data_IF_010209875560
#
_entry.id   IF_010209875560
#
_cell.length_a   1.000
_cell.length_b   1.000
_cell.length_c   1.000
_cell.angle_alpha   90.00
_cell.angle_beta   90.00
_cell.angle_gamma   90.00
#
_symmetry.space_group_name_H-M   'P 1'
#
loop_
_entity.id
_entity.type
_entity.pdbx_description
1 polymer ?
#
# COMPACT_ATOMS: atom_id res chain seq x y z
N UNK A 1 -25.15 11.84 -7.20
CA UNK A 1 -24.11 12.68 -7.20
C UNK A 1 -24.45 13.78 -6.74
N UNK A 2 -24.99 15.22 -6.79
CA UNK A 2 -25.48 16.17 -6.05
C UNK A 2 -26.11 16.05 -4.90
N UNK A 3 -27.43 15.72 -5.05
CA UNK A 3 -28.09 14.49 -3.89
C UNK A 3 -27.60 14.33 -3.05
N UNK A 4 -26.53 13.07 -3.40
CA UNK A 4 -25.78 12.63 -2.74
C UNK A 4 -24.55 13.23 -1.51
N UNK A 5 -23.99 14.12 -2.18
CA UNK A 5 -22.98 15.12 -1.44
C UNK A 5 -24.13 16.07 -0.59
N UNK A 6 -24.91 16.18 -0.73
CA UNK A 6 -25.67 16.80 0.05
C UNK A 6 -26.21 16.38 1.58
N UNK A 7 -27.00 14.60 1.40
CA UNK A 7 -27.04 14.18 2.69
C UNK A 7 -26.02 13.72 3.37
N UNK A 8 -24.41 13.35 2.83
CA UNK A 8 -23.01 13.40 3.24
C UNK A 8 -22.97 15.04 3.90
N UNK A 9 -23.69 15.88 3.75
CA UNK A 9 -23.31 17.14 4.23
C UNK A 9 -24.02 17.47 5.29
N UNK A 10 -25.56 16.88 5.69
CA UNK A 10 -26.16 16.86 6.69
C UNK A 10 -26.01 15.39 7.67
N UNK A 11 -25.53 14.59 7.35
CA UNK A 11 -24.93 13.75 7.92
C UNK A 11 -23.56 14.26 9.06
N UNK A 12 -22.67 14.61 8.29
CA UNK A 12 -21.62 15.41 8.62
C UNK A 12 -21.79 16.96 9.60
N UNK A 13 -23.28 17.39 9.65
CA UNK A 13 -23.61 18.58 10.12
C UNK A 13 -24.26 17.83 11.50
N UNK A 14 -24.24 16.50 11.87
CA UNK A 14 -24.87 15.88 13.50
C UNK A 14 -23.99 15.86 14.15
N UNK A 15 -22.40 16.80 14.76
CA UNK A 15 -21.31 16.28 14.40
C UNK A 15 -20.56 15.32 15.52
N UNK A 16 -21.47 15.39 16.57
CA UNK A 16 -20.95 14.79 18.27
C UNK A 16 -20.95 13.60 18.41
N UNK A 17 -21.72 12.87 16.97
CA UNK A 17 -22.16 11.22 17.53
C UNK A 17 -21.64 10.69 16.16
N UNK A 18 -21.24 11.21 15.30
CA UNK A 18 -20.90 10.62 14.10
C UNK A 18 -20.02 9.11 13.85
N UNK A 19 -19.19 9.39 14.39
CA UNK A 19 -18.05 8.34 14.15
C UNK A 19 -17.98 7.72 15.73
N UNK A 20 -18.22 8.02 17.08
CA UNK A 20 -18.23 7.51 18.28
C UNK A 20 -18.68 5.70 18.52
N UNK A 21 -19.35 4.94 17.19
CA UNK A 21 -19.61 3.85 17.45
C UNK A 21 -18.42 3.31 16.74
N UNK A 22 -18.31 3.30 15.62
CA UNK A 22 -17.23 3.24 14.54
C UNK A 22 -15.82 3.51 15.38
N UNK A 23 -15.28 4.42 16.08
CA UNK A 23 -14.16 4.50 16.84
C UNK A 23 -14.36 3.46 18.39
N UNK A 24 -15.67 3.26 18.60
CA UNK A 24 -15.42 2.26 20.09
C UNK A 24 -15.32 0.96 19.11
N UNK A 25 -15.92 0.60 18.16
CA UNK A 25 -15.52 -0.74 17.07
C UNK A 25 -14.38 -0.95 16.90
N UNK A 26 -13.16 0.05 16.41
CA UNK A 26 -12.00 0.19 16.14
C UNK A 26 -10.92 -0.16 17.49
N UNK A 27 -11.32 0.79 18.44
CA UNK A 27 -10.61 0.48 19.91
C UNK A 27 -11.29 -0.95 19.90
N UNK A 28 -11.73 -1.54 19.78
CA UNK A 28 -12.46 -2.93 20.74
C UNK A 28 -11.87 -4.09 19.58
N UNK A 29 -11.80 -4.16 18.54
CA UNK A 29 -11.17 -4.41 17.26
C UNK A 29 -9.28 -4.63 17.58
N UNK A 30 -8.95 -3.44 18.34
CA UNK A 30 -7.50 -3.26 18.29
C UNK A 30 -7.48 -4.00 19.49
N UNK A 31 -7.97 -4.01 20.64
CA UNK A 31 -8.16 -4.36 21.73
C UNK A 31 -7.90 -6.24 21.66
N UNK A 32 -8.60 -6.60 21.02
CA UNK A 32 -8.72 -8.00 20.44
C UNK A 32 -7.45 -8.72 19.18
N UNK A 33 -7.20 -7.89 18.35
CA UNK A 33 -5.83 -8.01 17.93
C UNK A 33 -4.69 -8.14 18.53
N UNK A 34 -4.38 -7.11 19.44
CA UNK A 34 -3.14 -7.27 20.38
C UNK A 34 -3.39 -8.65 20.89
N UNK A 35 -4.17 -8.98 21.06
CA UNK A 35 -4.23 -10.57 22.16
C UNK A 35 -3.94 -11.58 21.44
N UNK A 36 -3.79 -11.67 20.04
CA UNK A 36 -3.14 -12.61 19.07
C UNK A 36 -1.43 -12.63 18.70
N UNK A 37 -1.36 -13.87 19.13
CA UNK A 37 0.63 -13.43 18.95
C UNK A 37 0.73 -13.89 17.28
N UNK A 38 1.63 -13.06 17.38
CA UNK A 38 2.66 -12.61 16.33
C UNK A 38 1.97 -11.80 15.28
N UNK A 39 1.10 -10.81 15.51
CA UNK A 39 0.33 -9.50 14.70
C UNK A 39 0.81 -8.53 15.77
N UNK A 40 1.07 -7.45 14.79
CA UNK A 40 1.51 -6.44 15.50
C UNK A 40 0.23 -4.74 15.31
N UNK A 41 0.32 -4.12 16.01
CA UNK A 41 -0.50 -3.12 15.44
C UNK A 41 0.18 -1.88 15.11
N UNK A 42 -0.06 -0.78 14.18
CA UNK A 42 0.43 0.33 14.34
C UNK A 42 -0.32 1.72 14.76
N UNK A 43 0.16 2.20 16.01
CA UNK A 43 -0.58 2.73 16.84
C UNK A 43 0.13 4.36 17.00
N UNK A 44 -0.75 5.32 17.37
CA UNK A 44 -0.17 6.56 18.20
C UNK A 44 1.31 6.37 18.80
N UNK A 45 1.10 5.19 19.87
CA UNK A 45 2.24 5.19 20.55
C UNK A 45 3.84 4.45 20.23
N UNK A 46 3.42 4.26 18.42
CA UNK A 46 4.42 4.37 17.63
C UNK A 46 5.50 5.37 17.34
N UNK A 47 4.38 6.83 17.44
CA UNK A 47 4.94 7.68 16.68
C UNK A 47 5.54 8.65 17.73
N UNK A 48 6.03 9.71 17.32
CA UNK A 48 6.01 11.23 18.50
C UNK A 48 5.04 11.49 19.09
N UNK A 49 4.81 11.86 19.95
CA UNK A 49 3.33 12.38 20.21
C UNK A 49 2.69 13.82 19.37
N UNK A 50 3.79 14.56 18.49
CA UNK A 50 3.29 15.10 17.12
C UNK A 50 2.43 15.11 16.44
N UNK A 51 2.52 13.52 16.06
CA UNK A 51 1.67 12.76 15.24
C UNK A 51 0.47 12.01 15.81
N UNK A 52 -0.44 11.96 15.37
CA UNK A 52 -1.88 11.33 15.35
C UNK A 52 -2.02 10.21 14.31
N UNK A 53 -2.47 9.04 14.38
CA UNK A 53 -2.97 8.15 13.70
C UNK A 53 -4.23 8.31 13.70
N UNK A 54 -4.67 7.76 12.76
CA UNK A 54 -6.26 8.32 12.53
C UNK A 54 -7.09 7.33 13.26
N UNK A 55 -7.86 6.97 13.88
CA UNK A 55 -8.27 5.87 14.55
C UNK A 55 -9.14 5.23 14.15
N UNK A 56 -10.21 5.27 12.99
CA UNK A 56 -10.24 4.55 12.02
C UNK A 56 -9.22 3.75 11.27
N UNK A 57 -8.35 3.56 11.50
CA UNK A 57 -7.55 2.84 10.15
C UNK A 57 -6.73 1.89 10.93
N UNK A 58 -7.14 0.87 10.90
CA UNK A 58 -6.60 -0.23 11.35
C UNK A 58 -5.62 -0.91 10.63
N UNK A 59 -4.27 -0.54 11.35
CA UNK A 59 -2.81 -0.80 10.55
C UNK A 59 -2.22 -2.12 11.17
N UNK A 60 -2.11 -3.27 10.81
CA UNK A 60 -2.19 -4.74 11.00
C UNK A 60 -0.97 -5.09 10.33
N UNK A 61 0.17 -5.63 11.20
CA UNK A 61 1.29 -5.99 10.59
C UNK A 61 1.56 -7.58 10.76
N UNK A 62 2.03 -8.48 9.74
CA UNK A 62 1.98 -9.59 9.82
C UNK A 62 3.57 -10.57 9.73
N UNK A 63 4.84 -9.35 10.12
CA UNK A 63 5.89 -9.64 9.65
C UNK A 63 6.31 -10.79 10.69
N UNK A 64 5.88 -10.25 11.93
CA UNK A 64 6.30 -11.55 12.99
C UNK A 64 5.65 -13.37 12.55
N UNK A 65 4.88 -12.99 11.33
CA UNK A 65 4.11 -14.34 11.27
C UNK A 65 5.23 -15.09 9.92
N UNK A 66 6.21 -14.14 9.68
CA UNK A 66 6.77 -14.55 8.37
C UNK A 66 6.10 -14.22 7.15
N UNK A 67 4.77 -13.78 7.07
CA UNK A 67 3.90 -13.12 6.01
C UNK A 67 4.36 -11.33 5.74
N UNK A 68 4.36 -11.43 3.92
CA UNK A 68 3.72 -10.31 3.60
C UNK A 68 2.70 -9.40 3.28
N UNK A 69 2.17 -8.72 3.45
CA UNK A 69 0.82 -7.78 3.20
C UNK A 69 0.09 -8.69 2.02
N UNK A 70 0.82 -8.65 0.90
CA UNK A 70 0.90 -9.04 -0.20
C UNK A 70 -0.27 -10.99 0.19
N UNK A 71 0.51 -11.50 0.52
CA UNK A 71 0.39 -12.74 1.27
C UNK A 71 -1.00 -12.61 1.92
N UNK A 72 -1.09 -12.11 2.63
CA UNK A 72 -2.10 -11.95 4.10
C UNK A 72 -3.70 -11.35 3.14
N UNK A 73 -3.30 -10.12 2.46
CA UNK A 73 -4.50 -9.93 1.50
C UNK A 73 -4.97 -11.10 0.58
N UNK A 74 -4.05 -11.86 0.07
CA UNK A 74 -4.66 -12.77 -1.03
C UNK A 74 -5.46 -14.10 -0.24
N UNK A 75 -4.80 -13.81 1.24
CA UNK A 75 -5.88 -15.70 1.85
C UNK A 75 -6.71 -14.98 2.57
N UNK A 76 -6.87 -13.72 2.93
CA UNK A 76 -8.29 -13.47 3.46
C UNK A 76 -9.12 -13.30 2.69
N UNK A 77 -9.09 -12.48 1.36
CA UNK A 77 -9.70 -12.42 0.05
C UNK A 77 -10.49 -14.04 -0.29
N UNK A 78 -9.36 -14.96 0.06
CA UNK A 78 -9.64 -16.09 -0.68
C UNK A 78 -10.45 -17.11 0.17
N UNK A 79 -10.51 -17.02 1.69
CA UNK A 79 -10.87 -17.78 2.92
C UNK A 79 -12.42 -17.23 3.34
N UNK A 80 -12.09 -15.71 3.83
CA UNK A 80 -12.86 -14.33 4.50
C UNK A 80 -13.98 -13.79 3.69
N UNK A 81 -13.57 -13.30 2.12
CA UNK A 81 -14.66 -12.32 1.23
C UNK A 81 -13.96 -11.09 2.28
N UNK A 82 -12.99 -11.01 2.99
CA UNK A 82 -12.38 -9.70 3.41
C UNK A 82 -11.57 -8.68 2.65
N UNK A 83 -11.69 -7.59 2.06
CA UNK A 83 -10.79 -6.89 1.51
C UNK A 83 -10.12 -6.23 2.15
N UNK A 84 -9.00 -5.70 2.22
CA UNK A 84 -8.21 -4.79 2.64
C UNK A 84 -8.20 -3.20 1.77
N UNK A 85 -8.03 -2.19 2.40
CA UNK A 85 -7.82 -0.53 1.67
C UNK A 85 -6.99 -0.94 1.07
N UNK A 86 -5.89 -0.81 2.04
CA UNK A 86 -4.21 -1.06 1.32
C UNK A 86 -3.45 -1.77 1.75
N UNK A 87 -2.39 -2.37 0.82
CA UNK A 87 -1.69 -3.25 1.09
C UNK A 87 -0.25 -2.78 1.28
N UNK A 88 0.50 -3.58 2.15
CA UNK A 88 2.39 -3.41 2.31
C UNK A 88 3.17 -4.47 2.53
N UNK A 89 3.87 -4.45 2.13
CA UNK A 89 4.96 -5.12 2.37
C UNK A 89 4.90 -6.15 3.10
N UNK A 90 4.81 -5.40 4.37
CA UNK A 90 4.69 -5.77 6.17
C UNK A 90 3.91 -6.04 6.50
N UNK A 91 2.18 -5.52 5.82
CA UNK A 91 0.98 -5.50 6.22
C UNK A 91 -0.10 -4.81 5.98
N UNK A 92 -1.26 -4.80 6.44
CA UNK A 92 -2.79 -4.37 5.55
C UNK A 92 -3.19 -3.55 6.63
N UNK A 93 -4.17 -2.37 5.62
CA UNK A 93 -5.10 -1.53 6.48
C UNK A 93 -6.50 -1.69 6.05
N UNK A 94 -6.78 -1.67 6.97
CA UNK A 94 -8.66 -1.11 6.77
C UNK A 94 -8.86 0.00 7.27
N UNK A 95 -10.00 0.93 6.09
CA UNK A 95 -10.86 1.82 6.67
C UNK A 95 -12.12 1.24 7.46
N UNK A 96 -12.28 2.25 8.52
CA UNK A 96 -13.28 1.80 9.13
C UNK A 96 -14.46 2.88 9.06
N UNK A 97 -15.74 2.94 8.21
CA UNK A 97 -15.94 3.56 8.16
C UNK A 97 -17.37 3.94 8.87
N UNK A 98 -18.38 5.12 8.02
CA UNK A 98 -19.62 5.12 8.45
C UNK A 98 -20.88 3.99 8.22
N UNK A 99 -20.55 2.91 7.59
CA UNK A 99 -21.48 1.75 7.34
C UNK A 99 -20.08 0.53 7.96
N UNK A 100 -19.55 0.43 8.55
CA UNK A 100 -18.62 -0.62 9.36
C UNK A 100 -19.73 -1.08 11.09
N UNK A 101 -20.16 -2.39 10.41
CA UNK A 101 -20.91 -2.28 11.56
C UNK A 101 -20.18 -3.42 12.39
N UNK A 102 -20.53 -3.62 13.38
CA UNK A 102 -19.64 -4.92 14.31
C UNK A 102 -19.47 -6.65 13.61
N UNK A 103 -20.25 -6.72 12.64
CA UNK A 103 -20.35 -8.10 11.97
C UNK A 103 -19.14 -7.71 10.53
N UNK A 104 -18.80 -6.44 10.24
CA UNK A 104 -17.54 -6.56 9.62
C UNK A 104 -16.02 -6.69 10.28
N UNK A 105 -16.26 -6.15 11.56
CA UNK A 105 -15.24 -6.08 12.61
C UNK A 105 -14.94 -7.62 12.68
N UNK A 106 -16.16 -7.91 13.06
CA UNK A 106 -15.84 -9.47 13.38
C UNK A 106 -15.20 -10.68 12.53
N UNK A 107 -15.82 -10.47 11.25
CA UNK A 107 -15.25 -11.25 10.20
C UNK A 107 -13.61 -10.73 9.73
N UNK A 108 -13.00 -9.25 9.91
CA UNK A 108 -11.83 -9.00 10.08
C UNK A 108 -11.03 -9.91 11.03
N UNK A 109 -11.56 -9.89 12.37
CA UNK A 109 -10.90 -10.55 13.39
C UNK A 109 -10.72 -12.22 13.44
N UNK A 110 -11.54 -12.51 12.88
CA UNK A 110 -12.19 -13.86 12.74
C UNK A 110 -11.15 -14.32 11.80
N UNK A 111 -10.93 -13.74 10.60
CA UNK A 111 -10.31 -14.13 9.52
C UNK A 111 -8.30 -14.14 10.28
N UNK A 112 -8.36 -12.73 10.62
CA UNK A 112 -6.56 -12.89 11.41
C UNK A 112 -6.43 -13.64 12.16
N UNK A 113 -7.56 -13.63 12.99
CA UNK A 113 -7.12 -14.99 14.12
C UNK A 113 -6.73 -16.17 13.63
N UNK A 114 -7.65 -16.73 12.48
CA UNK A 114 -7.34 -18.18 11.69
C UNK A 114 -6.37 -18.29 10.95
N UNK A 115 -5.73 -17.32 10.36
CA UNK A 115 -4.51 -16.60 9.96
C UNK A 115 -3.36 -16.87 11.14
N UNK A 116 -3.14 -16.13 11.89
CA UNK A 116 -2.06 -16.12 13.11
C UNK A 116 -2.27 -17.78 13.47
N UNK A 117 -2.96 -18.66 13.77
CA UNK A 117 -2.99 -19.75 14.53
C UNK A 117 -2.67 -20.66 13.40
N UNK A 118 -2.75 -20.69 11.75
CA UNK A 118 -2.24 -21.51 10.71
C UNK A 118 -0.78 -21.31 10.60
N UNK A 119 -0.64 -20.12 10.72
CA UNK A 119 0.70 -19.27 10.66
C UNK A 119 2.03 -19.82 11.86
N UNK A 120 1.61 -19.41 13.42
CA UNK A 120 2.05 -19.78 14.04
C UNK A 120 2.84 -21.21 14.24
N UNK A 121 2.42 -22.04 14.44
CA UNK A 121 2.14 -23.87 14.01
C UNK A 121 3.59 -24.02 13.18
N UNK A 122 3.56 -23.07 11.83
CA UNK A 122 4.69 -23.41 10.64
C UNK A 122 5.57 -22.51 11.39
N UNK A 123 6.48 -23.00 11.59
CA UNK A 123 8.31 -22.10 11.50
C UNK A 123 8.89 -21.93 11.09
N UNK A 124 8.07 -20.64 10.31
CA UNK A 124 8.59 -19.85 8.90
C UNK A 124 9.96 -19.24 9.54
N UNK A 125 11.09 -19.45 8.73
CA UNK A 125 12.15 -18.48 9.27
C UNK A 125 11.59 -17.17 9.31
N UNK A 126 12.23 -16.01 9.71
CA UNK A 126 11.60 -14.96 9.78
C UNK A 126 11.94 -14.70 8.34
N UNK A 127 11.01 -13.82 7.58
CA UNK A 127 11.16 -13.03 6.20
C UNK A 127 11.91 -12.35 6.63
N UNK A 128 13.53 -12.21 6.91
CA UNK A 128 14.19 -10.78 6.97
C UNK A 128 13.30 -9.77 5.92
N UNK A 129 12.64 -8.83 6.50
CA UNK A 129 12.41 -7.44 5.64
C UNK A 129 13.09 -6.91 5.30
N UNK A 130 13.64 -7.35 3.83
CA UNK A 130 14.81 -6.62 2.85
C UNK A 130 13.33 -5.49 2.60
N UNK A 131 13.61 -4.05 3.72
CA UNK A 131 13.45 -3.05 3.22
C UNK A 131 14.39 -2.27 2.27
N UNK A 132 13.80 -2.62 0.95
CA UNK A 132 14.32 -1.68 -0.23
C UNK A 132 13.64 -0.48 0.02
N UNK A 133 14.56 0.59 0.60
CA UNK A 133 13.11 1.72 0.90
C UNK A 133 12.77 2.18 -0.84
N UNK A 134 12.04 2.80 -0.72
CA UNK A 134 11.39 3.32 -1.98
C UNK A 134 12.28 4.45 -2.76
N UNK A 135 12.83 4.85 -3.41
CA UNK A 135 13.93 5.65 -4.03
C UNK A 135 13.39 7.30 -4.29
N UNK A 136 12.84 8.07 -2.70
CA UNK A 136 12.10 9.38 -3.62
C UNK A 136 12.69 10.16 -3.23
N UNK A 137 13.91 9.90 -2.78
CA UNK A 137 15.10 10.86 -2.59
C UNK A 137 16.05 10.89 -3.41
N UNK A 138 15.97 10.01 -4.64
CA UNK A 138 16.64 9.67 -5.74
C UNK A 138 16.13 10.27 -7.12
N UNK A 139 15.36 11.77 -7.12
CA UNK A 139 14.75 12.25 -7.94
C UNK A 139 15.62 13.32 -8.84
N UNK A 140 15.84 12.97 -9.89
CA UNK A 140 16.98 14.02 -11.15
C UNK A 140 15.66 13.94 -12.27
N UNK A 141 15.32 15.21 -12.02
CA UNK A 141 14.72 16.29 -13.28
C UNK A 141 15.39 16.52 -14.17
N UNK A 142 15.51 15.68 -16.27
CA UNK A 142 15.98 16.42 -16.72
C UNK A 142 15.46 17.12 -17.79
N UNK A 143 13.74 16.76 -17.95
CA UNK A 143 12.64 17.41 -18.87
C UNK A 143 11.61 17.65 -17.24
N UNK A 144 10.84 18.74 -18.28
CA UNK A 144 9.63 18.97 -16.94
C UNK A 144 8.94 17.99 -17.31
N UNK A 145 7.76 17.75 -16.95
CA UNK A 145 6.86 16.41 -17.07
C UNK A 145 6.06 16.74 -18.90
N UNK A 146 5.36 18.06 -18.72
CA UNK A 146 4.67 18.19 -19.86
C UNK A 146 5.69 18.42 -20.86
N UNK A 147 6.91 18.80 -21.04
CA UNK A 147 7.81 18.44 -22.22
C UNK A 147 8.19 17.01 -22.45
N UNK A 148 8.74 16.23 -21.54
CA UNK A 148 8.98 15.01 -21.14
C UNK A 148 6.95 14.02 -22.32
N UNK A 149 6.00 14.80 -21.87
CA UNK A 149 4.95 14.08 -22.49
C UNK A 149 4.98 14.07 -23.80
N UNK A 150 5.33 15.23 -24.48
CA UNK A 150 5.98 15.47 -25.90
C UNK A 150 6.92 15.38 -26.79
N UNK A 151 8.02 15.06 -25.72
CA UNK A 151 8.76 14.30 -26.37
C UNK A 151 8.54 13.33 -27.32
N UNK A 152 9.71 13.09 -28.33
CA UNK A 152 9.33 11.68 -29.13
C UNK A 152 10.32 11.16 -28.31
N UNK A 153 9.80 9.68 -28.45
CA UNK A 153 9.87 8.20 -27.26
C UNK A 153 10.07 6.91 -28.10
N UNK A 154 11.12 6.15 -27.07
CA UNK A 154 11.27 4.91 -27.67
C UNK A 154 11.34 3.84 -26.74
N UNK A 155 11.70 2.95 -27.14
CA UNK A 155 10.99 1.81 -26.06
C UNK A 155 12.65 0.91 -25.98
N UNK A 156 13.02 0.74 -24.80
CA UNK A 156 14.59 0.16 -24.07
C UNK A 156 14.10 -0.90 -23.10
N UNK A 157 15.36 -1.87 -23.48
CA UNK A 157 15.34 -2.78 -22.07
C UNK A 157 15.33 -2.27 -20.84
N UNK A 158 14.82 -2.62 -20.06
CA UNK A 158 14.31 -2.00 -18.45
C UNK A 158 16.14 -1.51 -18.19
N UNK A 159 17.30 -2.54 -18.06
CA UNK A 159 18.42 -2.28 -17.85
C UNK A 159 19.52 -1.36 -18.27
N UNK A 160 18.75 -1.15 -19.72
CA UNK A 160 19.27 -0.25 -20.73
C UNK A 160 18.58 1.66 -20.75
N UNK A 161 17.83 1.48 -19.54
CA UNK A 161 17.09 2.68 -19.55
C UNK A 161 17.80 3.62 -18.14
N UNK A 162 19.21 3.08 -18.05
CA UNK A 162 20.00 3.96 -16.38
C UNK A 162 20.41 4.40 -17.32
N UNK A 163 19.73 5.92 -16.78
CA UNK A 163 20.81 7.36 -17.37
C UNK A 163 19.77 7.84 -18.70
N UNK A 164 18.84 7.58 -18.95
CA UNK A 164 17.81 8.32 -20.18
C UNK A 164 17.02 8.82 -19.50
N UNK A 165 15.96 9.61 -20.17
CA UNK A 165 15.13 10.52 -19.72
C UNK A 165 13.74 9.73 -19.54
N UNK A 166 12.67 8.85 -18.82
CA UNK A 166 11.59 8.72 -18.74
C UNK A 166 10.44 9.28 -19.03
N UNK A 167 10.09 8.21 -20.08
CA UNK A 167 9.04 8.82 -21.25
C UNK A 167 7.42 8.29 -21.06
N UNK A 168 7.65 7.38 -19.58
CA UNK A 168 6.08 6.72 -19.38
C UNK A 168 6.23 7.22 -17.36
N UNK A 169 5.07 7.58 -16.91
CA UNK A 169 4.77 7.25 -15.63
C UNK A 169 4.90 5.76 -14.36
N UNK A 170 5.31 5.56 -13.81
CA UNK A 170 5.65 3.94 -13.43
C UNK A 170 5.11 3.99 -11.96
N UNK A 171 4.46 3.82 -11.36
CA UNK A 171 3.55 3.63 -9.81
C UNK A 171 3.48 2.01 -9.83
N UNK A 172 4.03 1.32 -8.72
CA UNK A 172 4.29 -0.06 -8.53
C UNK A 172 2.94 0.38 -7.16
N UNK A 173 2.25 -0.84 -7.46
CA UNK A 173 -0.04 -0.94 -6.84
C UNK A 173 0.06 -2.12 -5.67
N UNK A 174 -0.13 -1.85 -4.41
CA UNK A 174 -0.21 -1.48 -3.68
C UNK A 174 1.70 -0.28 -3.53
N UNK A 175 1.32 0.28 -2.83
CA UNK A 175 0.32 1.48 -2.67
C UNK A 175 -0.38 2.27 -4.19
N UNK A 176 0.62 2.74 -5.19
CA UNK A 176 0.84 3.28 -5.84
C UNK A 176 0.84 4.77 -6.26
N UNK A 177 1.67 5.38 -5.57
CA UNK A 177 2.63 6.16 -5.62
C UNK A 177 3.74 6.21 -6.65
N UNK A 178 3.85 7.32 -8.06
CA UNK A 178 4.90 7.61 -8.96
C UNK A 178 6.08 7.07 -8.24
N UNK A 179 7.02 6.12 -8.59
CA UNK A 179 8.33 6.13 -8.57
C UNK A 179 9.26 6.63 -9.65
N UNK A 180 8.54 6.66 -10.78
CA UNK A 180 9.19 7.03 -12.19
C UNK A 180 8.17 8.37 -12.80
N UNK A 181 8.69 9.67 -12.60
CA UNK A 181 7.91 10.40 -13.39
C UNK A 181 8.12 10.83 -15.00
N UNK A 182 7.52 11.00 -15.88
CA UNK A 182 8.01 11.87 -16.75
C UNK A 182 8.62 12.40 -16.92
N UNK A 183 9.89 12.61 -17.36
CA UNK A 183 11.17 14.28 -17.26
C UNK A 183 12.52 13.36 -16.26
N UNK A 184 11.91 12.52 -15.97
CA UNK A 184 13.28 12.02 -14.36
C UNK A 184 14.51 11.01 -15.46
N UNK A 185 15.01 11.18 -14.91
CA UNK A 185 16.25 10.26 -15.18
C UNK A 185 16.50 9.12 -14.24
N UNK A 186 16.30 7.98 -15.34
CA UNK A 186 16.01 6.91 -14.88
C UNK A 186 17.50 6.43 -13.95
N UNK A 187 17.49 5.93 -12.79
CA UNK A 187 18.79 5.63 -11.96
C UNK A 187 18.85 4.22 -11.98
N UNK A 188 20.11 3.33 -11.44
CA UNK A 188 19.70 1.83 -10.92
C UNK A 188 18.78 1.86 -9.86
N UNK A 189 18.86 2.98 -9.06
CA UNK A 189 18.11 2.50 -7.72
C UNK A 189 16.96 2.12 -8.02
N UNK A 190 16.01 2.91 -8.79
CA UNK A 190 15.06 3.16 -9.40
C UNK A 190 14.69 1.70 -10.14
N UNK A 191 15.31 1.50 -10.97
CA UNK A 191 15.40 0.07 -11.97
C UNK A 191 15.35 -1.09 -10.53
N UNK A 192 16.11 -1.10 -9.89
CA UNK A 192 16.34 -2.18 -8.74
C UNK A 192 15.13 -2.16 -7.57
N UNK A 193 14.41 -1.04 -7.47
CA UNK A 193 13.32 -1.01 -6.90
C UNK A 193 11.68 -1.50 -7.19
N UNK A 194 12.22 -1.15 -8.55
CA UNK A 194 11.00 -1.38 -9.60
C UNK A 194 10.85 -3.01 -9.72
N UNK A 195 12.00 -3.65 -9.73
CA UNK A 195 11.98 -5.08 -9.97
C UNK A 195 11.67 -5.34 -9.30
N UNK A 196 12.46 -5.51 -7.53
CA UNK A 196 12.18 -5.94 -6.58
C UNK A 196 10.78 -5.74 -5.81
N UNK A 197 9.95 -5.07 -5.74
CA UNK A 197 8.69 -5.12 -5.34
C UNK A 197 7.79 -5.51 -6.32
N UNK A 198 7.79 -5.37 -7.83
CA UNK A 198 7.37 -6.41 -8.33
C UNK A 198 7.42 -7.93 -8.34
N UNK A 199 8.91 -7.84 -7.93
CA UNK A 199 9.11 -9.69 -7.55
C UNK A 199 8.05 -10.27 -6.48
N UNK A 200 8.08 -9.50 -5.59
CA UNK A 200 7.17 -9.61 -4.23
C UNK A 200 5.61 -9.24 -4.24
N UNK A 201 5.27 -9.42 -5.91
CA UNK A 201 3.84 -9.29 -6.42
C UNK A 201 3.21 -8.27 -6.23
N UNK A 202 4.00 -6.47 -6.55
CA UNK A 202 2.97 -5.77 -6.28
C UNK A 202 2.88 -5.66 -8.01
N UNK A 203 1.85 -4.93 -8.26
CA UNK A 203 0.97 -4.48 -10.05
C UNK A 203 1.98 -3.20 -10.36
N UNK A 204 2.64 -3.23 -11.41
CA UNK A 204 3.66 -2.45 -12.42
C UNK A 204 2.15 -1.15 -13.02
N UNK A 205 1.47 -0.50 -12.34
CA UNK A 205 1.03 0.79 -13.21
C UNK A 205 1.67 1.37 -13.93
N UNK A 206 0.81 2.20 -15.00
CA UNK A 206 1.20 3.08 -16.07
C UNK A 206 2.88 2.62 -17.11
N UNK A 207 3.45 1.57 -16.79
CA UNK A 207 4.34 1.13 -17.72
C UNK A 207 3.92 0.52 -19.03
N UNK A 208 4.17 0.69 -20.08
CA UNK A 208 3.82 0.21 -21.13
C UNK A 208 3.99 -1.35 -21.27
N UNK A 209 4.84 -1.71 -20.58
CA UNK A 209 4.92 -3.09 -20.00
C UNK A 209 5.13 -3.63 -18.69
N UNK A 210 4.33 -3.91 -17.87
CA UNK A 210 4.04 -4.65 -17.19
C UNK A 210 4.73 -5.66 -16.01
N UNK A 211 5.73 -6.06 -17.42
CA UNK A 211 6.33 -7.33 -16.76
C UNK A 211 8.07 -6.22 -16.89
N UNK A 212 8.03 -5.46 -16.39
CA UNK A 212 9.44 -4.25 -16.34
C UNK A 212 10.36 -5.19 -17.55
N UNK A 213 10.27 -5.91 -18.94
CA UNK A 213 10.99 -6.58 -19.20
C UNK A 213 11.46 -4.82 -20.30
N UNK A 214 11.14 -4.47 -20.53
CA UNK A 214 11.30 -2.95 -21.20
C UNK A 214 10.17 -1.85 -20.89
N UNK A 215 10.78 -0.44 -21.38
CA UNK A 215 10.55 0.82 -20.61
C UNK A 215 10.61 1.97 -21.78
N UNK A 216 9.62 3.02 -21.65
CA UNK A 216 9.54 3.76 -22.59
C UNK A 216 10.48 5.37 -22.10
N UNK A 217 11.21 5.63 -23.32
CA UNK A 217 12.00 6.90 -22.72
C UNK A 217 11.87 7.62 -23.59
N UNK A 218 12.54 9.11 -23.45
CA UNK A 218 12.89 10.06 -24.41
C UNK A 218 13.76 9.61 -24.83
N UNK A 219 13.76 10.04 -26.45
CA UNK A 219 14.54 10.38 -27.31
C UNK A 219 15.39 11.12 -26.57
N UNK A 220 16.88 11.10 -27.19
CA UNK A 220 18.02 12.62 -26.96
C UNK A 220 17.45 13.09 -27.65
N UNK A 221 17.29 14.57 -27.23
CA UNK A 221 17.86 16.22 -28.23
C UNK A 221 18.98 16.14 -28.62
#
# INVERSE_FOLDING_TARGET
>A
MLLELNSVRDIAFNQEIAFNQEIALADEAKCVLKQIPGISLLENSSFPASLAVDPLRLIVGFWNLGLSGYEVDEILYKDDDVICELVGSIGITYALNLRTCREHAEMILLGIKRLAETYASIQQPEKKVVNVDAPFDDMIMSLIPRDAFFASKRKVAIRESIGEVAGELISPYPPGIPILIPGEVITQKIVDYLLHVRSEGAQINGASDSLLSSIVVCCKL
#
